data_IF_116667871238
#
_entry.id   IF_116667871238
#
_cell.length_a   1.000
_cell.length_b   1.000
_cell.length_c   1.000
_cell.angle_alpha   90.00
_cell.angle_beta   90.00
_cell.angle_gamma   90.00
#
_symmetry.space_group_name_H-M   'P 1'
#
loop_
_entity.id
_entity.type
_entity.pdbx_description
1 polymer ?
#
# COMPACT_ATOMS: atom_id res chain seq x y z
N UNK A 1 19.11 -2.88 6.35
CA UNK A 1 18.64 -1.90 5.41
C UNK A 1 20.08 -1.27 5.09
N UNK A 2 20.24 -0.40 3.99
CA UNK A 2 21.06 0.56 3.76
C UNK A 2 21.33 1.77 4.65
N UNK A 3 20.57 2.58 4.97
CA UNK A 3 20.88 3.31 6.54
C UNK A 3 21.35 3.07 7.75
N UNK A 4 21.72 1.77 7.85
CA UNK A 4 22.43 0.94 8.85
C UNK A 4 23.59 0.22 8.41
N UNK A 5 24.26 0.59 7.42
CA UNK A 5 25.31 0.14 6.56
C UNK A 5 24.83 -1.71 6.56
N UNK A 6 23.68 -1.74 6.74
CA UNK A 6 23.15 -3.51 6.02
C UNK A 6 22.38 -4.37 6.92
N UNK A 7 23.02 -4.62 8.44
CA UNK A 7 22.48 -5.00 9.32
C UNK A 7 21.96 -4.61 10.33
N UNK A 8 20.65 -4.29 11.18
CA UNK A 8 20.03 -3.57 12.00
C UNK A 8 20.09 -4.63 13.24
N UNK A 9 18.94 -5.78 12.72
CA UNK A 9 19.15 -7.05 14.09
C UNK A 9 19.76 -8.49 13.63
N UNK A 10 19.54 -9.12 14.30
CA UNK A 10 19.74 -10.40 13.83
C UNK A 10 19.43 -11.64 14.52
N UNK A 11 18.86 -12.78 13.93
CA UNK A 11 18.67 -13.94 14.78
C UNK A 11 19.54 -14.96 15.09
N UNK A 12 19.93 -15.55 16.18
CA UNK A 12 20.89 -16.20 17.08
C UNK A 12 21.37 -17.34 16.21
N UNK A 13 22.32 -17.69 15.91
CA UNK A 13 22.72 -19.50 14.96
C UNK A 13 21.80 -20.03 15.86
N UNK A 14 20.87 -20.79 15.78
CA UNK A 14 20.51 -21.99 16.01
C UNK A 14 19.05 -21.95 16.85
N UNK A 15 18.57 -20.43 16.27
CA UNK A 15 17.43 -20.02 17.22
C UNK A 15 16.60 -19.67 15.90
N UNK A 16 15.58 -20.56 16.22
CA UNK A 16 13.71 -20.36 14.97
C UNK A 16 13.33 -19.38 15.27
N UNK A 17 13.15 -18.28 14.89
CA UNK A 17 12.02 -17.80 15.13
C UNK A 17 10.95 -18.03 14.80
N UNK A 18 9.73 -17.35 15.49
CA UNK A 18 8.51 -17.13 14.49
C UNK A 18 8.03 -15.91 13.43
N UNK A 19 7.55 -16.48 12.29
CA UNK A 19 7.30 -15.98 10.78
C UNK A 19 7.63 -14.42 11.68
N UNK A 20 7.62 -13.35 10.66
CA UNK A 20 8.12 -11.80 11.19
C UNK A 20 9.16 -11.82 12.39
N UNK A 21 9.54 -12.47 13.04
CA UNK A 21 10.74 -12.40 13.62
C UNK A 21 12.39 -11.95 12.88
N UNK A 22 12.80 -10.72 13.49
CA UNK A 22 14.04 -10.37 12.99
C UNK A 22 15.04 -10.44 13.57
N UNK A 23 15.11 -11.35 14.67
CA UNK A 23 15.60 -11.14 16.31
C UNK A 23 16.08 -10.03 16.80
N UNK A 24 17.15 -10.11 17.90
CA UNK A 24 17.41 -8.73 18.36
C UNK A 24 18.23 -7.57 17.72
N UNK A 25 18.21 -6.42 18.23
CA UNK A 25 19.06 -5.56 17.68
C UNK A 25 20.43 -6.11 17.75
N UNK A 26 21.59 -5.42 17.03
CA UNK A 26 22.93 -5.89 16.68
C UNK A 26 23.50 -4.74 18.17
N UNK A 27 24.88 -5.48 18.67
CA UNK A 27 25.53 -4.88 19.61
C UNK A 27 25.60 -3.43 19.47
N UNK A 28 25.46 -2.24 20.38
CA UNK A 28 25.67 -0.73 20.32
C UNK A 28 24.15 -0.21 19.53
N UNK A 29 22.86 -1.34 18.67
CA UNK A 29 21.89 -0.35 18.29
C UNK A 29 21.20 -0.28 19.24
N UNK A 30 20.60 0.97 19.49
CA UNK A 30 19.06 1.21 20.82
C UNK A 30 17.77 0.71 19.56
N UNK A 31 16.89 0.60 20.08
CA UNK A 31 15.50 0.30 19.58
C UNK A 31 14.53 0.91 20.20
N UNK A 32 13.56 1.49 19.61
CA UNK A 32 12.26 2.23 20.14
C UNK A 32 11.11 1.43 19.04
N UNK A 33 10.00 1.61 19.78
CA UNK A 33 8.56 1.53 18.60
C UNK A 33 7.69 2.64 19.19
N UNK A 34 7.28 3.31 18.36
CA UNK A 34 6.54 4.31 18.60
C UNK A 34 5.70 4.59 18.18
N UNK A 35 4.56 5.38 18.57
CA UNK A 35 3.22 5.27 17.61
C UNK A 35 3.48 6.16 16.53
N UNK A 36 2.47 6.10 15.27
CA UNK A 36 2.12 6.63 14.50
C UNK A 36 1.90 8.26 14.64
N UNK A 37 2.13 9.63 13.92
CA UNK A 37 1.66 10.53 13.66
C UNK A 37 0.84 10.61 13.04
N UNK A 38 -0.09 11.32 12.73
CA UNK A 38 -1.63 11.28 11.78
C UNK A 38 -1.26 11.65 10.47
N UNK A 39 0.34 12.04 9.78
CA UNK A 39 0.50 11.48 8.57
C UNK A 39 1.28 10.47 8.50
N UNK A 40 1.09 9.03 9.32
CA UNK A 40 2.28 8.03 9.73
C UNK A 40 3.53 7.82 9.65
N UNK A 41 4.39 9.00 9.91
CA UNK A 41 5.37 9.35 10.42
C UNK A 41 5.63 9.04 12.30
N UNK A 42 6.76 9.11 12.60
CA UNK A 42 7.10 8.62 13.97
C UNK A 42 6.55 9.70 14.94
N UNK A 43 5.59 9.48 15.69
CA UNK A 43 5.68 10.32 17.12
C UNK A 43 6.32 10.04 17.98
N UNK A 44 6.25 10.99 18.88
CA UNK A 44 7.22 11.22 20.03
C UNK A 44 6.73 9.81 21.08
N UNK A 45 6.06 9.17 21.08
CA UNK A 45 4.79 8.51 22.05
C UNK A 45 5.66 6.86 22.05
N UNK A 46 6.01 6.52 22.80
CA UNK A 46 6.47 4.88 22.92
C UNK A 46 5.61 4.07 22.96
N UNK A 47 5.45 2.63 22.43
CA UNK A 47 4.73 2.24 22.83
C UNK A 47 5.38 0.67 23.77
N UNK A 48 4.02 0.09 24.34
CA UNK A 48 4.90 -0.60 25.50
C UNK A 48 5.29 -2.45 24.39
N UNK A 49 5.57 -3.36 24.71
CA UNK A 49 5.60 -4.37 23.85
C UNK A 49 4.73 -4.89 23.76
N UNK A 50 4.92 -5.77 22.69
CA UNK A 50 3.59 -6.27 22.02
C UNK A 50 2.67 -5.62 21.32
N UNK A 51 3.01 -4.61 21.17
CA UNK A 51 1.81 -3.00 20.30
C UNK A 51 2.63 -3.15 19.45
N UNK A 52 2.28 -2.66 18.49
CA UNK A 52 3.10 -2.52 16.51
C UNK A 52 2.93 -0.60 16.74
N UNK A 53 4.14 -0.22 16.32
CA UNK A 53 4.42 0.82 15.64
C UNK A 53 5.53 1.31 14.78
N UNK A 54 6.17 2.32 14.76
CA UNK A 54 7.24 2.47 14.34
C UNK A 54 8.86 2.26 14.58
N UNK A 55 8.93 1.29 13.93
CA UNK A 55 10.00 1.23 14.27
C UNK A 55 11.89 2.02 14.08
N UNK A 56 12.03 2.99 15.17
CA UNK A 56 13.39 3.44 15.10
C UNK A 56 14.77 2.49 16.31
N UNK A 57 15.61 3.06 15.10
CA UNK A 57 16.96 2.72 15.35
C UNK A 57 17.79 3.74 15.78
N UNK A 58 18.89 3.78 17.02
CA UNK A 58 19.87 4.57 17.10
C UNK A 58 21.01 4.15 17.09
N UNK A 59 22.43 3.99 16.34
CA UNK A 59 23.39 3.47 16.16
C UNK A 59 24.85 4.04 15.61
N UNK A 60 25.41 3.75 16.26
CA UNK A 60 27.43 4.36 15.15
C UNK A 60 27.43 4.15 13.75
N UNK A 61 26.18 3.10 13.32
CA UNK A 61 26.57 2.83 11.69
C UNK A 61 25.05 3.14 11.28
N UNK A 62 24.15 4.05 11.70
CA UNK A 62 23.32 4.91 11.13
C UNK A 62 24.05 6.03 10.12
N UNK A 63 23.85 6.27 9.20
CA UNK A 63 24.37 6.85 8.25
C UNK A 63 24.05 8.37 8.21
N UNK A 64 24.94 9.61 7.73
CA UNK A 64 24.60 10.48 8.41
C UNK A 64 23.27 11.18 7.45
N UNK A 65 22.71 10.90 6.89
CA UNK A 65 21.72 11.14 6.05
C UNK A 65 21.97 11.27 4.22
N UNK A 66 20.36 11.63 3.46
CA UNK A 66 20.33 11.53 2.28
C UNK A 66 21.20 12.55 1.68
N UNK A 67 21.33 12.81 -0.14
CA UNK A 67 21.90 13.76 -0.87
C UNK A 67 20.59 14.89 -0.27
N UNK A 68 19.47 14.79 -0.45
CA UNK A 68 18.39 15.74 0.00
C UNK A 68 18.53 16.12 1.54
N UNK A 69 18.86 17.30 1.53
CA UNK A 69 18.67 17.83 3.37
C UNK A 69 17.19 17.66 3.56
N UNK A 70 15.89 17.82 2.88
CA UNK A 70 14.67 17.21 3.37
C UNK A 70 14.25 16.18 3.56
N UNK A 71 14.79 15.22 3.07
CA UNK A 71 15.03 13.79 2.67
C UNK A 71 15.23 13.08 4.33
N UNK A 72 16.69 13.51 4.23
CA UNK A 72 17.50 13.66 5.68
C UNK A 72 16.44 14.20 7.05
N UNK A 73 15.95 15.91 6.79
CA UNK A 73 14.96 15.83 7.99
C UNK A 73 13.54 14.88 8.44
N UNK A 74 13.22 14.25 7.10
CA UNK A 74 12.20 13.11 7.05
C UNK A 74 12.96 11.77 7.49
N UNK A 75 13.74 11.23 7.44
CA UNK A 75 14.22 10.41 8.04
C UNK A 75 14.78 10.37 9.39
N UNK A 76 14.94 11.28 10.38
CA UNK A 76 15.29 11.41 11.59
C UNK A 76 14.21 12.00 12.26
N UNK A 77 13.75 11.57 13.67
CA UNK A 77 13.43 12.06 14.83
C UNK A 77 14.47 13.32 15.42
N UNK A 78 13.37 14.28 16.20
CA UNK A 78 14.73 15.50 16.60
C UNK A 78 15.52 15.29 17.59
N UNK A 79 15.22 14.02 18.42
CA UNK A 79 16.31 13.61 19.25
C UNK A 79 17.41 11.92 18.60
N UNK A 80 17.15 12.46 16.70
CA UNK A 80 18.43 11.35 16.48
C UNK A 80 18.05 9.96 15.94
N UNK A 81 17.03 9.61 16.32
CA UNK A 81 16.61 8.38 16.12
C UNK A 81 16.31 8.54 14.41
N UNK A 82 16.62 7.27 13.64
CA UNK A 82 16.29 7.09 12.24
C UNK A 82 15.32 6.01 12.21
N UNK A 83 13.87 7.19 11.60
CA UNK A 83 13.13 6.57 11.48
C UNK A 83 13.09 5.45 10.10
N UNK A 84 12.66 4.37 10.73
CA UNK A 84 13.13 3.19 9.16
C UNK A 84 11.48 3.16 8.44
N UNK A 85 10.84 3.52 8.24
CA UNK A 85 9.36 3.40 7.26
C UNK A 85 9.01 2.12 7.65
N UNK A 86 9.58 1.11 8.59
CA UNK A 86 9.07 0.22 8.60
C UNK A 86 8.54 -0.05 10.01
N UNK A 87 7.09 -0.86 10.45
CA UNK A 87 6.22 -1.21 11.24
C UNK A 87 6.38 -2.64 11.82
N UNK A 88 6.30 -2.49 13.30
CA UNK A 88 6.82 -3.70 14.11
C UNK A 88 6.50 -3.45 15.15
N UNK A 89 6.56 -4.79 16.16
CA UNK A 89 6.30 -4.85 18.02
C UNK A 89 7.70 -5.59 18.22
N UNK A 90 8.20 -5.34 19.43
CA UNK A 90 8.57 -6.46 20.29
C UNK A 90 8.02 -7.59 20.97
N UNK A 91 8.59 -8.13 21.05
CA UNK A 91 8.41 -9.51 22.40
C UNK A 91 8.40 -9.26 23.58
N UNK A 92 7.76 -10.16 24.44
CA UNK A 92 8.74 -10.23 25.59
C UNK A 92 9.99 -10.72 25.74
N UNK A 93 10.67 -11.09 25.14
CA UNK A 93 12.28 -11.56 25.01
C UNK A 93 13.23 -10.30 24.28
N UNK A 94 11.97 -9.46 24.03
CA UNK A 94 12.81 -8.36 22.92
C UNK A 94 13.27 -8.36 22.03
N UNK A 95 12.82 -9.83 21.37
CA UNK A 95 12.92 -9.65 19.33
C UNK A 95 11.89 -8.62 19.32
N UNK A 96 12.62 -8.27 17.64
CA UNK A 96 11.64 -7.65 17.25
C UNK A 96 10.74 -8.83 15.94
N UNK A 97 9.72 -8.42 15.80
CA UNK A 97 8.78 -8.58 14.78
C UNK A 97 8.42 -7.17 13.61
N UNK A 98 8.38 -7.71 12.45
CA UNK A 98 7.95 -6.76 11.54
C UNK A 98 6.98 -7.21 10.77
N UNK A 99 6.15 -5.97 11.05
CA UNK A 99 4.56 -6.36 10.00
C UNK A 99 4.40 -5.70 8.60
N UNK A 100 5.05 -4.75 8.44
CA UNK A 100 4.88 -3.86 6.46
C UNK A 100 5.58 -2.33 7.49
N UNK A 101 5.20 -1.54 5.99
CA UNK A 101 5.65 -0.35 6.10
C UNK A 101 4.45 0.67 6.51
N UNK A 102 4.83 2.04 7.30
CA UNK A 102 3.63 2.55 7.24
C UNK A 102 3.16 3.33 5.84
N UNK A 103 4.23 3.61 4.68
CA UNK A 103 3.62 4.09 3.42
C UNK A 103 2.93 3.04 2.47
N UNK A 104 2.51 1.83 3.02
CA UNK A 104 1.98 0.82 2.53
C UNK A 104 0.79 0.48 3.19
N UNK A 105 0.42 1.12 4.67
CA UNK A 105 -0.49 1.16 5.14
C UNK A 105 -1.77 1.24 4.52
N UNK A 106 -3.06 0.91 4.47
CA UNK A 106 -4.20 1.27 3.37
C UNK A 106 -5.23 1.98 4.85
N UNK A 107 -5.40 3.32 4.32
CA UNK A 107 -6.06 4.19 5.22
C UNK A 107 -7.80 4.26 4.84
N UNK A 108 -8.03 3.29 5.75
CA UNK A 108 -9.60 3.36 5.72
C UNK A 108 -10.43 3.86 6.59
N UNK A 109 -11.08 5.40 6.37
CA UNK A 109 -11.91 5.94 7.43
C UNK A 109 -11.20 6.05 8.65
N UNK A 110 -9.63 5.80 8.57
CA UNK A 110 -9.17 6.62 9.88
C UNK A 110 -8.19 5.06 10.53
N UNK A 111 -8.72 4.44 10.03
CA UNK A 111 -8.39 2.77 10.43
C UNK A 111 -7.15 2.56 9.64
N UNK A 112 -5.95 2.29 10.13
CA UNK A 112 -4.45 1.87 9.62
C UNK A 112 -4.52 0.53 9.00
N UNK A 113 -4.79 -0.28 7.96
CA UNK A 113 -4.53 -1.61 7.44
C UNK A 113 -3.58 -1.51 7.14
N UNK A 114 -2.97 -3.08 7.82
CA UNK A 114 -2.17 -3.82 7.38
C UNK A 114 -1.93 -4.40 6.40
N UNK A 115 -1.31 -4.44 5.15
CA UNK A 115 -1.70 -4.90 4.25
C UNK A 115 -1.10 -6.40 3.85
N UNK A 116 -0.26 -6.83 5.27
CA UNK A 116 0.18 -8.13 5.21
C UNK A 116 -0.76 -8.88 5.91
N UNK A 117 -1.68 -8.08 6.28
CA UNK A 117 -2.85 -9.29 7.34
C UNK A 117 -3.63 -9.86 6.15
N UNK A 118 -3.81 -9.29 4.79
CA UNK A 118 -4.88 -9.83 3.79
C UNK A 118 -4.19 -10.46 2.84
N UNK A 119 -2.67 -10.06 2.32
CA UNK A 119 -1.69 -11.00 1.57
C UNK A 119 -1.27 -12.39 2.44
N UNK A 120 -1.34 -12.61 3.83
CA UNK A 120 -1.56 -13.62 4.50
C UNK A 120 -2.12 -14.46 4.40
N UNK A 121 -3.60 -13.91 4.25
CA UNK A 121 -5.07 -14.76 3.81
C UNK A 121 -5.11 -15.27 2.89
N UNK A 122 -4.56 -14.09 1.82
CA UNK A 122 -4.87 -14.60 0.43
C UNK A 122 -3.80 -16.00 0.34
N UNK A 123 -2.69 -15.57 0.42
CA UNK A 123 -1.53 -15.97 0.51
C UNK A 123 -1.23 -17.64 0.32
N UNK A 124 -2.12 -18.17 1.46
CA UNK A 124 -2.49 -19.35 1.78
C UNK A 124 -3.58 -20.04 1.04
N UNK A 125 -4.33 -19.70 0.07
CA UNK A 125 -5.11 -19.98 -0.79
C UNK A 125 -3.67 -21.14 -2.38
N UNK A 126 -4.29 -22.16 -2.44
CA UNK A 126 -3.52 -23.12 -2.83
C UNK A 126 -3.28 -22.71 -4.26
N UNK A 127 -4.49 -21.92 -4.91
CA UNK A 127 -4.21 -21.59 -6.37
C UNK A 127 -2.98 -20.42 -6.50
N UNK A 128 -2.97 -19.69 -5.24
CA UNK A 128 -1.68 -18.41 -5.70
C UNK A 128 -0.68 -18.22 -5.40
N UNK A 129 -0.18 -17.89 -6.63
CA UNK A 129 1.52 -17.83 -6.36
C UNK A 129 2.10 -16.30 -5.90
N UNK A 130 1.75 -15.44 -6.27
CA UNK A 130 1.88 -14.45 -5.27
C UNK A 130 0.71 -13.29 -5.36
N UNK A 131 0.26 -12.27 -4.35
CA UNK A 131 -0.56 -11.58 -4.19
C UNK A 131 0.12 -10.51 -3.07
N UNK A 132 -0.76 -9.12 -3.64
CA UNK A 132 -0.49 -7.91 -2.87
C UNK A 132 -1.48 -6.98 -2.65
N UNK A 133 -1.91 -6.42 -1.30
CA UNK A 133 -2.83 -5.51 -0.99
C UNK A 133 -2.33 -4.35 -1.20
N UNK A 134 -3.37 -3.67 -1.85
CA UNK A 134 -3.07 -2.35 -1.75
C UNK A 134 -4.49 -1.01 -1.49
N UNK A 135 -4.47 0.29 -1.29
CA UNK A 135 -4.95 1.12 -1.04
C UNK A 135 -6.20 1.42 -2.76
N UNK A 136 -7.60 0.76 -2.86
CA UNK A 136 -8.11 1.69 -3.89
C UNK A 136 -8.34 3.35 -3.33
N UNK A 137 -8.32 4.32 -4.32
CA UNK A 137 -9.01 5.28 -4.30
C UNK A 137 -10.28 5.18 -4.21
N UNK A 138 -11.21 6.01 -2.51
CA UNK A 138 -12.78 5.67 -2.28
C UNK A 138 -12.60 7.60 -1.82
N UNK A 139 -13.90 7.88 -2.58
CA UNK A 139 -14.49 9.73 -2.30
C UNK A 139 -14.66 9.12 -0.50
N UNK A 140 -14.98 8.69 -0.16
CA UNK A 140 -15.93 8.17 1.65
C UNK A 140 -14.56 7.78 2.43
N UNK A 141 -14.06 6.74 2.21
CA UNK A 141 -13.33 5.78 2.92
C UNK A 141 -12.02 6.68 2.54
N UNK A 142 -11.53 7.33 2.28
CA UNK A 142 -10.84 7.58 1.69
C UNK A 142 -9.65 6.66 0.60
N UNK A 143 -9.60 5.52 1.86
CA UNK A 143 -9.13 3.92 0.64
C UNK A 143 -9.77 2.71 0.67
N UNK A 144 -10.01 1.95 0.01
CA UNK A 144 -10.54 0.37 0.05
C UNK A 144 -9.49 -0.71 -0.02
N UNK A 145 -9.41 -1.60 0.86
CA UNK A 145 -7.86 -2.63 0.31
C UNK A 145 -8.68 -3.00 -0.77
N UNK A 146 -7.87 -3.57 -1.88
CA UNK A 146 -8.30 -4.59 -2.92
C UNK A 146 -6.80 -5.19 -3.09
N UNK A 147 -6.76 -6.11 -3.62
CA UNK A 147 -5.53 -7.12 -3.86
C UNK A 147 -5.60 -7.52 -5.31
N UNK A 148 -4.43 -7.74 -5.81
CA UNK A 148 -3.60 -8.11 -7.29
C UNK A 148 -3.11 -9.52 -6.72
N UNK A 149 -3.28 -10.95 -7.53
CA UNK A 149 -3.13 -12.15 -7.22
C UNK A 149 -2.24 -12.11 -8.69
N UNK A 150 -1.30 -13.30 -8.64
CA UNK A 150 -1.46 -14.13 -9.79
C UNK A 150 -1.43 -15.97 -9.34
N UNK A 151 -1.85 -16.49 -10.31
CA UNK A 151 -1.80 -18.22 -9.90
C UNK A 151 -0.79 -18.47 -10.83
N UNK A 152 -0.94 -20.12 -10.15
CA UNK A 152 0.36 -20.85 -9.90
C UNK A 152 -0.20 -21.64 -11.13
N UNK A 153 1.48 -21.92 -12.17
CA UNK A 153 1.31 -22.22 -13.62
C UNK A 153 0.31 -23.72 -13.21
N UNK A 154 -0.99 -23.86 -14.23
CA UNK A 154 -1.55 -24.96 -14.03
C UNK A 154 -3.22 -24.92 -13.14
N UNK A 155 -3.03 -23.65 -12.57
CA UNK A 155 -4.05 -23.69 -11.63
C UNK A 155 -5.19 -22.56 -12.00
N UNK A 156 -6.33 -22.46 -11.26
CA UNK A 156 -7.50 -21.65 -12.07
C UNK A 156 -8.21 -21.02 -10.86
N UNK A 157 -8.65 -20.15 -10.38
CA UNK A 157 -9.18 -19.75 -9.32
C UNK A 157 -9.97 -18.16 -9.83
N UNK A 158 -11.33 -18.15 -9.42
CA UNK A 158 -12.08 -17.15 -9.64
C UNK A 158 -11.78 -15.80 -9.31
N UNK A 159 -11.96 -14.55 -9.76
CA UNK A 159 -11.88 -13.52 -8.28
C UNK A 159 -13.14 -13.32 -7.37
N UNK A 160 -13.94 -13.76 -8.14
CA UNK A 160 -15.24 -14.04 -6.62
C UNK A 160 -14.74 -15.03 -5.19
N UNK A 161 -14.23 -16.05 -6.06
CA UNK A 161 -13.68 -17.41 -4.87
C UNK A 161 -12.48 -16.79 -4.36
N UNK A 162 -11.64 -16.38 -4.75
CA UNK A 162 -10.42 -15.64 -3.50
C UNK A 162 -10.78 -14.23 -3.06
N UNK A 163 -11.88 -13.64 -3.68
CA UNK A 163 -12.47 -12.70 -2.19
C UNK A 163 -13.25 -13.31 -1.28
N UNK A 164 -13.87 -14.26 -1.44
CA UNK A 164 -14.27 -15.23 -0.33
C UNK A 164 -13.95 -15.87 0.97
N UNK A 165 -12.84 -16.39 -0.21
CA UNK A 165 -11.87 -17.31 0.78
C UNK A 165 -10.83 -16.01 1.60
N UNK A 166 -10.55 -15.06 0.93
CA UNK A 166 -9.71 -14.10 1.90
C UNK A 166 -10.80 -13.28 2.73
N UNK A 167 -11.89 -12.84 2.43
CA UNK A 167 -12.70 -12.91 3.97
C UNK A 167 -13.17 -13.52 4.40
N UNK A 168 -13.30 -14.58 4.81
CA UNK A 168 -13.27 -15.46 5.39
C UNK A 168 -12.50 -16.01 6.82
N UNK A 169 -10.56 -15.40 6.34
CA UNK A 169 -9.16 -15.29 7.17
C UNK A 169 -9.53 -14.03 7.60
N UNK A 170 -10.09 -13.08 7.07
CA UNK A 170 -9.25 -11.54 7.90
C UNK A 170 -10.81 -11.16 9.24
N UNK A 171 -10.58 -11.02 9.94
CA UNK A 171 -11.04 -11.19 11.26
C UNK A 171 -11.23 -9.45 11.09
N UNK A 172 -10.57 -8.88 11.01
CA UNK A 172 -10.70 -7.26 11.45
C UNK A 172 -11.62 -7.06 9.97
N UNK A 173 -12.91 -6.68 10.20
CA UNK A 173 -13.86 -5.90 9.58
C UNK A 173 -13.22 -5.13 8.45
N UNK A 174 -12.83 -4.18 8.51
CA UNK A 174 -12.17 -2.72 8.01
C UNK A 174 -11.30 -3.19 6.75
N UNK A 175 -10.20 -4.34 7.29
CA UNK A 175 -9.31 -4.74 6.24
C UNK A 175 -9.94 -6.06 5.41
N UNK A 176 -10.99 -6.11 5.22
CA UNK A 176 -11.82 -7.29 4.77
C UNK A 176 -11.51 -6.34 3.30
N UNK A 177 -11.36 -7.05 2.26
CA UNK A 177 -10.73 -6.29 1.06
C UNK A 177 -12.20 -6.38 -0.14
N UNK A 178 -12.25 -5.19 -0.63
CA UNK A 178 -13.33 -4.81 -1.81
C UNK A 178 -13.18 -5.61 -2.88
N UNK A 179 -11.97 -5.94 -3.52
CA UNK A 179 -12.04 -7.06 -5.06
C UNK A 179 -10.79 -7.81 -4.85
N UNK A 180 -10.70 -8.61 -5.59
CA UNK A 180 -9.51 -8.96 -6.15
C UNK A 180 -8.81 -9.38 -7.65
N UNK A 181 -7.98 -9.09 -8.01
CA UNK A 181 -8.05 -9.10 -9.21
C UNK A 181 -6.95 -10.09 -9.60
N UNK A 182 -7.13 -10.93 -10.69
CA UNK A 182 -6.11 -11.97 -11.15
C UNK A 182 -5.36 -11.36 -12.13
N UNK A 183 -3.80 -10.76 -12.17
CA UNK A 183 -3.44 -10.54 -13.12
C UNK A 183 -2.28 -11.54 -13.72
N UNK A 184 -1.74 -11.41 -14.66
CA UNK A 184 -0.75 -11.96 -15.62
C UNK A 184 0.60 -12.56 -14.97
N UNK A 185 0.95 -11.26 -14.32
CA UNK A 185 2.19 -10.90 -13.50
C UNK A 185 2.24 -10.10 -13.42
N UNK A 186 3.06 -10.37 -11.69
CA UNK A 186 2.98 -9.38 -10.89
C UNK A 186 4.61 -8.11 -10.85
N UNK A 187 4.05 -6.92 -11.01
CA UNK A 187 4.81 -6.25 -11.01
C UNK A 187 5.84 -5.98 -10.24
N UNK A 188 6.96 -5.78 -10.46
CA UNK A 188 8.45 -6.25 -9.49
C UNK A 188 9.15 -4.99 -9.76
N UNK A 189 10.32 -5.03 -8.77
CA UNK A 189 11.56 -4.13 -9.12
C UNK A 189 12.26 -4.67 -9.39
N UNK A 190 13.66 -4.11 -9.97
CA UNK A 190 14.97 -4.58 -10.74
C UNK A 190 15.24 -6.02 -9.62
N UNK A 191 15.39 -5.51 -7.81
CA UNK A 191 15.91 -6.71 -6.48
C UNK A 191 14.45 -7.27 -7.00
N UNK A 192 13.42 -7.75 -7.01
CA UNK A 192 12.72 -9.09 -7.02
C UNK A 192 11.70 -8.71 -6.35
N UNK A 193 11.54 -7.42 -6.02
CA UNK A 193 10.43 -7.41 -4.91
C UNK A 193 9.40 -6.73 -5.72
N UNK A 194 7.93 -6.96 -4.86
CA UNK A 194 7.05 -6.43 -5.50
C UNK A 194 6.89 -4.95 -5.54
N UNK A 195 6.23 -4.44 -6.72
CA UNK A 195 6.17 -3.22 -6.80
C UNK A 195 4.67 -2.77 -6.49
N UNK A 196 4.51 -1.85 -5.57
CA UNK A 196 2.93 -1.69 -4.91
C UNK A 196 2.59 -0.18 -5.44
N UNK A 197 3.57 0.69 -5.81
CA UNK A 197 3.43 2.35 -6.63
C UNK A 197 2.22 1.48 -7.41
N UNK A 198 2.97 0.94 -8.78
CA UNK A 198 2.39 0.37 -9.98
C UNK A 198 1.05 0.12 -9.73
N UNK A 199 0.96 -1.06 -8.75
CA UNK A 199 -0.58 -1.59 -8.27
C UNK A 199 -1.44 -0.42 -7.65
N UNK A 200 -1.29 0.43 -7.11
CA UNK A 200 -1.75 1.47 -6.70
C UNK A 200 -2.28 2.19 -7.85
N UNK A 201 -1.28 2.99 -8.91
CA UNK A 201 -1.48 3.18 -9.96
C UNK A 201 -2.90 2.20 -10.92
N UNK A 202 -3.23 1.06 -10.75
CA UNK A 202 -3.83 -0.14 -11.39
C UNK A 202 -5.06 -0.20 -10.35
N UNK A 203 -4.75 0.39 -9.44
CA UNK A 203 -6.22 0.30 -8.61
C UNK A 203 -7.16 1.51 -8.57
N UNK A 204 -6.19 2.94 -8.85
CA UNK A 204 -6.74 3.72 -8.81
C UNK A 204 -7.62 3.76 -10.78
N UNK A 205 -6.78 3.69 -11.61
CA UNK A 205 -7.19 3.29 -12.82
C UNK A 205 -8.59 2.64 -12.95
N UNK A 206 -8.80 1.25 -12.36
CA UNK A 206 -9.93 0.65 -12.35
C UNK A 206 -11.27 1.42 -11.75
N UNK A 207 -11.20 1.92 -10.29
CA UNK A 207 -12.14 3.28 -9.91
C UNK A 207 -12.37 4.10 -11.00
N UNK A 208 -11.37 4.27 -11.24
CA UNK A 208 -11.96 5.82 -12.85
C UNK A 208 -12.50 5.55 -13.89
N UNK A 209 -11.80 4.27 -14.49
CA UNK A 209 -12.57 3.58 -15.45
C UNK A 209 -13.66 3.15 -14.91
N UNK A 210 -14.53 2.62 -13.93
CA UNK A 210 -15.45 2.44 -13.49
C UNK A 210 -16.47 3.58 -13.21
N UNK A 211 -16.01 4.95 -12.73
CA UNK A 211 -16.71 6.07 -12.67
C UNK A 211 -16.58 6.63 -13.85
N UNK A 212 -15.94 6.72 -14.81
CA UNK A 212 -16.05 6.99 -16.54
C UNK A 212 -17.52 6.53 -17.36
N UNK A 213 -17.36 4.90 -16.69
CA UNK A 213 -18.46 4.23 -17.71
C UNK A 213 -19.52 4.37 -16.82
N UNK A 214 -20.01 4.86 -15.67
CA UNK A 214 -20.71 5.17 -14.83
C UNK A 214 -21.38 6.66 -15.65
N UNK A 215 -20.60 7.51 -15.50
CA UNK A 215 -20.80 8.89 -15.70
C UNK A 215 -21.48 8.61 -17.43
N UNK A 216 -20.86 8.04 -18.44
CA UNK A 216 -20.89 8.06 -19.49
C UNK A 216 -22.47 7.46 -19.89
N UNK A 217 -22.42 6.02 -19.12
CA UNK A 217 -23.90 5.47 -19.04
C UNK A 217 -25.13 6.28 -18.66
N UNK A 218 -25.04 6.97 -17.58
CA UNK A 218 -26.08 8.15 -17.14
C UNK A 218 -26.53 9.56 -17.97
N UNK A 219 -25.46 9.73 -18.97
CA UNK A 219 -25.52 10.49 -20.14
C UNK A 219 -26.08 10.33 -21.07
N UNK A 220 -25.77 8.73 -21.50
CA UNK A 220 -26.52 8.07 -22.88
C UNK A 220 -25.29 7.99 -23.82
N UNK A 221 -24.10 8.45 -23.16
CA UNK A 221 -23.14 8.19 -24.25
C UNK A 221 -22.47 6.47 -24.67
N UNK A 222 -22.32 6.47 -25.70
CA UNK A 222 -21.83 5.13 -26.12
C UNK A 222 -20.57 4.94 -25.94
N UNK A 223 -20.77 3.36 -25.60
CA UNK A 223 -18.81 3.24 -25.32
C UNK A 223 -18.00 3.58 -26.20
N UNK A 224 -18.03 3.52 -27.99
CA UNK A 224 -17.13 3.86 -28.69
C UNK A 224 -16.60 5.08 -28.49
N UNK A 225 -17.43 6.09 -27.10
CA UNK A 225 -17.46 7.44 -27.14
C UNK A 225 -16.21 7.87 -26.09
N UNK A 226 -16.33 7.00 -24.99
CA UNK A 226 -16.03 6.98 -23.83
C UNK A 226 -14.55 7.59 -23.57
N UNK A 227 -14.38 8.70 -22.42
CA UNK A 227 -12.68 9.21 -22.56
C UNK A 227 -12.28 7.65 -22.11
N UNK A 228 -10.73 8.41 -22.91
CA UNK A 228 -9.65 7.02 -22.28
C UNK A 228 -9.35 7.23 -21.00
N UNK A 229 -8.81 6.55 -20.44
CA UNK A 229 -8.60 6.67 -19.11
C UNK A 229 -7.13 5.54 -18.72
N UNK A 230 -6.16 6.70 -18.38
CA UNK A 230 -4.72 6.09 -18.06
C UNK A 230 -4.73 6.78 -16.32
N UNK A 231 -3.80 5.82 -15.74
CA UNK A 231 -3.27 5.93 -14.27
C UNK A 231 -1.69 5.55 -14.57
N UNK A 232 -0.55 6.61 -13.77
CA UNK A 232 0.28 6.61 -13.53
C UNK A 232 0.61 6.85 -12.10
N UNK A 233 2.10 6.20 -11.61
CA UNK A 233 2.08 6.47 -9.90
C UNK A 233 2.69 8.25 -9.79
N UNK A 234 3.21 8.69 -10.00
CA UNK A 234 3.65 10.17 -10.60
C UNK A 234 2.46 11.22 -10.48
N UNK A 235 1.93 10.90 -11.79
CA UNK A 235 0.75 11.68 -12.41
C UNK A 235 -0.38 11.44 -12.10
N UNK A 236 -0.61 10.75 -11.03
CA UNK A 236 -2.47 10.25 -11.10
C UNK A 236 -2.82 9.50 -12.08
N UNK A 237 -4.52 9.91 -12.11
CA UNK A 237 -5.38 9.47 -12.92
C UNK A 237 -5.65 10.67 -14.01
N UNK A 238 -5.45 10.40 -15.57
CA UNK A 238 -5.76 11.44 -16.46
C UNK A 238 -6.94 10.26 -16.94
N UNK A 239 -8.08 11.05 -17.53
CA UNK A 239 -9.19 11.09 -18.31
C UNK A 239 -9.30 11.98 -20.00
N UNK A 240 -9.21 11.52 -20.86
CA UNK A 240 -8.88 12.36 -21.90
C UNK A 240 -9.88 12.13 -22.85
N UNK A 241 -10.72 13.45 -22.83
CA UNK A 241 -11.95 12.92 -23.85
C UNK A 241 -11.96 12.83 -25.37
N UNK A 242 -12.83 12.57 -25.84
CA UNK A 242 -12.80 11.96 -27.46
C UNK A 242 -13.29 13.01 -28.14
N UNK A 243 -12.79 13.64 -28.93
CA UNK A 243 -13.11 14.13 -30.05
C UNK A 243 -14.47 14.04 -30.55
N UNK A 244 -15.46 14.97 -30.74
CA UNK A 244 -16.49 14.46 -31.20
C UNK A 244 -17.82 13.60 -30.44
N UNK A 245 -17.36 14.13 -28.74
CA UNK A 245 -18.40 13.18 -27.90
C UNK A 245 -19.50 14.11 -27.66
N UNK A 246 -20.69 13.47 -27.79
CA UNK A 246 -22.18 14.45 -27.91
C UNK A 246 -22.24 14.71 -26.98
N UNK A 247 -22.55 16.26 -26.33
CA UNK A 247 -22.61 17.12 -25.26
C UNK A 247 -20.79 17.03 -24.68
N UNK A 248 -20.21 17.14 -24.84
CA UNK A 248 -18.16 17.16 -24.58
C UNK A 248 -18.64 17.86 -23.77
N UNK A 249 -18.62 18.51 -23.19
CA UNK A 249 -18.28 19.83 -21.79
C UNK A 249 -19.24 19.52 -20.88
N UNK A 250 -20.34 18.82 -21.55
CA UNK A 250 -21.70 18.77 -19.69
C UNK A 250 -21.12 16.90 -19.28
N UNK A 251 -20.34 16.19 -20.39
CA UNK A 251 -19.83 14.88 -20.09
C UNK A 251 -18.29 15.64 -19.37
N UNK A 252 -17.53 16.36 -20.11
CA UNK A 252 -16.06 16.85 -19.15
C UNK A 252 -16.43 17.33 -17.86
N UNK A 253 -17.59 18.20 -17.31
CA UNK A 253 -17.65 18.73 -16.23
C UNK A 253 -18.28 17.68 -14.93
N UNK A 254 -19.61 16.44 -15.55
CA UNK A 254 -19.36 15.73 -14.72
C UNK A 254 -18.71 14.61 -14.36
N UNK A 255 -17.95 14.20 -15.35
CA UNK A 255 -16.35 13.65 -14.88
C UNK A 255 -15.39 14.11 -13.86
N UNK A 256 -15.18 15.81 -14.22
CA UNK A 256 -14.50 16.12 -12.65
C UNK A 256 -15.54 16.64 -11.76
N UNK A 257 -16.50 16.68 -11.41
CA UNK A 257 -17.63 16.43 -10.41
C UNK A 257 -17.58 15.08 -9.79
N UNK A 258 -17.48 13.96 -10.79
CA UNK A 258 -17.11 12.63 -10.16
C UNK A 258 -15.55 12.11 -9.53
N UNK A 259 -14.57 12.55 -10.29
CA UNK A 259 -13.23 12.46 -10.07
C UNK A 259 -12.78 13.67 -8.59
N UNK A 260 -12.94 14.32 -8.58
CA UNK A 260 -12.90 15.69 -7.28
C UNK A 260 -12.77 14.69 -6.39
N UNK A 261 -13.29 14.01 -5.46
CA UNK A 261 -13.80 13.47 -4.34
C UNK A 261 -12.57 12.31 -4.30
N UNK A 262 -12.05 11.97 -5.08
CA UNK A 262 -10.75 10.93 -4.70
C UNK A 262 -9.57 11.43 -4.38
N UNK A 263 -8.93 10.53 -3.06
CA UNK A 263 -7.76 10.98 -2.63
C UNK A 263 -6.52 10.82 -3.52
N UNK A 264 -6.23 11.04 -4.89
CA UNK A 264 -5.43 10.79 -6.13
C UNK A 264 -5.68 12.11 -6.73
N UNK A 265 -4.54 12.75 -7.20
CA UNK A 265 -4.40 13.80 -8.65
C UNK A 265 -5.24 13.21 -9.48
N UNK A 266 -5.97 13.82 -9.80
CA UNK A 266 -6.92 13.76 -11.36
C UNK A 266 -7.07 14.93 -12.30
N UNK A 267 -6.99 14.40 -13.37
CA UNK A 267 -7.44 15.05 -14.64
C UNK A 267 -7.84 14.69 -16.07
N UNK A 268 -9.20 16.03 -16.07
CA UNK A 268 -9.84 15.56 -17.07
C UNK A 268 -9.50 16.64 -18.12
N UNK A 269 -8.76 15.89 -19.65
CA UNK A 269 -8.43 16.85 -20.48
C UNK A 269 -9.24 17.13 -21.92
N UNK A 270 -9.39 18.04 -22.03
CA UNK A 270 -10.15 17.91 -23.62
C UNK A 270 -9.61 17.29 -24.63
N UNK A 271 -10.63 17.13 -25.49
CA UNK A 271 -10.37 16.14 -26.80
C UNK A 271 -9.44 17.11 -27.59
#
# INVERSE_FOLDING_TARGET
MTEMAGISTVTPPGVIGPAGCVGFPMPYTQMRIVALDAHGGASDHDLPAGKPGMVLFKSPNVFSGFLDPADTARAFTHDGWLATGDLGWVDGHGRLHLTGRSKDLIIRSGHNIDPKTIEDALGAHPAVQLCAAVGAPDAYAGELPVVFATLRPGEQASADELLAFTAQRVDEAPAKPRSVTVIAQMPMTNVGKIYKPQLRAMAALQVAQALVEATCRSLGIDTAQHPAVTSDEHQGVTVQMVAGTPQGAVVHARLQEALAPLPVKTRVLAA
#
